data_IF_414452568217
#
_entry.id   IF_414452568217
#
_cell.length_a   1.000
_cell.length_b   1.000
_cell.length_c   1.000
_cell.angle_alpha   90.00
_cell.angle_beta   90.00
_cell.angle_gamma   90.00
#
_symmetry.space_group_name_H-M   'P 1'
#
loop_
_entity.id
_entity.type
_entity.pdbx_description
1 polymer ?
#
# COMPACT_ATOMS: atom_id res chain seq x y z
N UNK A 1 -13.74 22.37 -31.99
CA UNK A 1 -14.01 21.66 -31.74
C UNK A 1 -14.87 20.34 -32.57
N UNK A 2 -13.63 19.49 -33.36
CA UNK A 2 -14.04 18.95 -34.45
C UNK A 2 -15.30 18.00 -33.96
N UNK A 3 -16.41 17.70 -34.55
CA UNK A 3 -17.46 16.60 -34.71
C UNK A 3 -17.10 15.36 -34.55
N UNK A 4 -15.43 15.02 -35.05
CA UNK A 4 -14.98 13.66 -34.24
C UNK A 4 -14.81 13.15 -32.94
N UNK A 5 -14.87 14.51 -32.69
CA UNK A 5 -14.32 14.65 -31.35
C UNK A 5 -15.51 14.10 -30.10
N UNK A 6 -16.94 14.62 -30.18
CA UNK A 6 -17.84 15.06 -29.57
C UNK A 6 -18.40 13.02 -29.86
N UNK A 7 -18.54 12.55 -31.20
CA UNK A 7 -18.72 10.83 -31.41
C UNK A 7 -17.77 10.13 -30.41
N UNK A 8 -16.59 10.58 -30.58
CA UNK A 8 -15.58 9.69 -29.08
C UNK A 8 -16.09 9.95 -28.23
N UNK A 9 -16.39 11.05 -27.72
CA UNK A 9 -16.83 11.27 -25.90
C UNK A 9 -17.82 10.66 -25.70
N UNK A 10 -18.88 10.85 -26.43
CA UNK A 10 -20.37 10.00 -26.24
C UNK A 10 -20.14 8.44 -26.52
N UNK A 11 -19.45 8.17 -27.16
CA UNK A 11 -19.56 6.35 -27.05
C UNK A 11 -18.63 5.77 -25.79
N UNK A 12 -17.32 7.01 -25.06
CA UNK A 12 -16.68 6.74 -24.42
C UNK A 12 -17.70 6.53 -22.76
N UNK A 13 -18.90 7.53 -22.60
CA UNK A 13 -19.95 7.73 -21.84
C UNK A 13 -20.80 6.75 -21.62
N UNK A 14 -20.72 5.64 -23.00
CA UNK A 14 -21.88 4.63 -23.09
C UNK A 14 -21.38 3.72 -22.39
N UNK A 15 -19.72 3.12 -22.18
CA UNK A 15 -18.73 2.26 -21.36
C UNK A 15 -19.22 2.22 -20.05
N UNK A 16 -18.95 3.37 -19.59
CA UNK A 16 -19.02 3.76 -18.23
C UNK A 16 -20.44 3.04 -17.29
N UNK A 17 -21.19 3.33 -18.20
CA UNK A 17 -22.25 2.11 -17.76
C UNK A 17 -22.43 0.84 -17.24
N UNK A 18 -21.36 0.13 -18.04
CA UNK A 18 -20.98 -1.14 -17.86
C UNK A 18 -20.29 -1.79 -16.61
N UNK A 19 -19.22 -0.51 -16.01
CA UNK A 19 -18.20 -0.83 -15.03
C UNK A 19 -19.05 -0.74 -13.57
N UNK A 20 -18.95 -1.59 -12.92
CA UNK A 20 -18.92 -1.43 -11.64
C UNK A 20 -18.14 0.01 -10.81
N UNK A 21 -18.83 0.43 -9.80
CA UNK A 21 -18.30 1.40 -9.05
C UNK A 21 -17.00 1.34 -8.34
N UNK A 22 -16.43 0.11 -8.00
CA UNK A 22 -14.92 -0.01 -8.31
C UNK A 22 -13.99 0.43 -9.47
N UNK A 23 -14.63 -0.59 -10.75
CA UNK A 23 -13.75 -0.15 -11.61
C UNK A 23 -13.98 1.24 -11.89
N UNK A 24 -14.72 1.97 -12.05
CA UNK A 24 -15.22 3.23 -12.22
C UNK A 24 -14.28 4.37 -11.27
N UNK A 25 -14.08 3.83 -9.72
CA UNK A 25 -13.14 4.99 -9.14
C UNK A 25 -11.71 4.03 -9.45
N UNK A 26 -11.44 3.02 -9.27
CA UNK A 26 -9.84 2.58 -9.56
C UNK A 26 -9.53 3.41 -10.88
N UNK A 27 -10.84 3.73 -12.14
CA UNK A 27 -10.18 4.76 -13.40
C UNK A 27 -9.81 5.95 -12.70
N UNK A 28 -10.28 6.44 -12.28
CA UNK A 28 -10.80 8.07 -11.49
C UNK A 28 -9.42 8.04 -11.03
N UNK A 29 -8.98 6.63 -9.84
CA UNK A 29 -7.43 6.97 -9.36
C UNK A 29 -6.58 7.27 -10.28
N UNK A 30 -6.39 6.32 -11.50
CA UNK A 30 -5.20 6.35 -12.14
C UNK A 30 -5.30 7.51 -12.85
N UNK A 31 -6.25 8.34 -13.09
CA UNK A 31 -6.21 9.14 -14.15
C UNK A 31 -5.80 10.49 -12.87
N UNK A 32 -6.00 10.32 -12.16
CA UNK A 32 -5.28 11.28 -11.04
C UNK A 32 -4.16 11.14 -10.57
N UNK A 33 -3.47 10.17 -10.16
CA UNK A 33 -2.10 9.28 -10.31
C UNK A 33 -1.21 10.12 -11.69
N UNK A 34 -1.51 9.40 -12.64
CA UNK A 34 -1.48 10.09 -13.76
C UNK A 34 -1.12 11.01 -13.95
N UNK A 35 -1.88 12.23 -13.75
CA UNK A 35 -1.91 13.88 -13.76
C UNK A 35 -0.84 14.23 -12.77
N UNK A 36 -0.63 13.46 -11.43
CA UNK A 36 0.35 13.98 -10.59
C UNK A 36 2.00 13.58 -11.29
N UNK A 37 2.03 12.37 -12.28
CA UNK A 37 3.33 12.33 -12.99
C UNK A 37 3.22 10.72 -12.37
N UNK A 38 2.39 9.95 -10.99
CA UNK A 38 2.89 8.79 -11.40
C UNK A 38 2.75 8.33 -12.15
N UNK A 39 4.00 7.10 -12.82
CA UNK A 39 3.86 5.86 -13.82
C UNK A 39 3.04 4.91 -13.34
N UNK A 40 2.39 3.99 -14.44
CA UNK A 40 1.83 2.65 -14.09
C UNK A 40 2.86 1.59 -13.90
N UNK A 41 3.29 0.63 -12.69
CA UNK A 41 3.93 0.04 -12.73
C UNK A 41 3.54 -1.40 -12.66
N UNK A 42 4.20 -2.19 -13.50
CA UNK A 42 3.22 -3.45 -13.08
C UNK A 42 3.97 -4.90 -12.60
N UNK A 43 3.54 -5.62 -11.62
CA UNK A 43 4.66 -6.77 -11.21
C UNK A 43 3.99 -7.70 -11.64
N UNK A 44 5.13 -8.83 -11.73
CA UNK A 44 4.57 -9.99 -12.00
C UNK A 44 3.63 -10.68 -10.50
N UNK A 45 2.41 -11.61 -10.49
CA UNK A 45 2.16 -11.98 -9.17
C UNK A 45 3.01 -12.71 -8.48
N UNK A 46 4.07 -13.56 -8.80
CA UNK A 46 4.84 -14.52 -7.97
C UNK A 46 6.52 -13.82 -8.43
N UNK A 47 7.11 -13.82 -7.34
CA UNK A 47 8.75 -14.10 -7.56
C UNK A 47 9.26 -14.69 -6.30
N UNK A 48 10.69 -15.14 -6.43
CA UNK A 48 11.78 -15.75 -5.68
C UNK A 48 11.42 -15.21 -3.91
N UNK A 49 11.36 -16.54 -3.17
CA UNK A 49 10.90 -16.10 -1.99
C UNK A 49 12.07 -15.47 -1.00
N UNK A 50 13.32 -15.89 -1.75
CA UNK A 50 14.55 -15.23 -1.51
C UNK A 50 14.45 -13.70 -0.62
N UNK A 51 13.57 -13.41 -1.66
CA UNK A 51 13.19 -11.34 -1.42
C UNK A 51 12.53 -11.37 0.32
N UNK A 52 12.05 -11.98 0.75
CA UNK A 52 11.54 -12.14 1.75
C UNK A 52 12.08 -12.25 3.15
N UNK A 53 12.64 -13.47 2.28
CA UNK A 53 13.91 -14.29 3.33
C UNK A 53 14.89 -13.34 4.22
N UNK A 54 14.91 -12.23 3.34
CA UNK A 54 15.79 -11.13 3.84
C UNK A 54 15.53 -10.19 4.60
N UNK A 55 14.08 -9.69 4.34
CA UNK A 55 13.69 -9.05 4.96
C UNK A 55 12.58 -9.08 6.44
N UNK A 56 13.40 -9.93 6.83
CA UNK A 56 12.44 -11.03 8.54
C UNK A 56 11.77 -9.93 9.42
N UNK A 57 12.51 -8.48 9.68
CA UNK A 57 12.45 -7.58 10.56
C UNK A 57 11.20 -6.76 9.60
N UNK A 58 10.10 -6.79 8.70
CA UNK A 58 9.31 -6.37 8.43
C UNK A 58 8.51 -6.70 7.62
N UNK A 59 8.79 -7.63 7.20
CA UNK A 59 8.04 -8.50 6.82
C UNK A 59 7.07 -9.84 8.48
N UNK A 60 5.90 -9.57 8.59
CA UNK A 60 5.23 -10.80 9.63
C UNK A 60 5.94 -12.13 8.41
N UNK A 61 6.51 -13.05 9.12
CA UNK A 61 7.17 -13.52 8.06
C UNK A 61 6.24 -15.19 7.81
N UNK A 62 4.89 -15.03 8.87
CA UNK A 62 4.20 -15.69 8.58
C UNK A 62 2.94 -15.53 7.62
N UNK A 63 2.72 -14.66 7.00
CA UNK A 63 1.72 -14.46 5.59
C UNK A 63 1.98 -14.79 4.52
N UNK A 64 3.36 -15.11 4.03
CA UNK A 64 3.71 -15.46 2.54
C UNK A 64 3.19 -16.67 2.41
N UNK A 65 2.30 -16.90 1.11
CA UNK A 65 2.27 -18.06 0.26
C UNK A 65 3.54 -18.74 -0.28
N UNK A 66 4.07 -19.61 -0.30
CA UNK A 66 5.24 -19.80 -1.12
C UNK A 66 4.74 -21.35 -2.61
N UNK A 67 5.33 -21.34 -2.76
CA UNK A 67 5.62 -22.85 -3.81
C UNK A 67 6.63 -23.15 -4.45
N UNK A 68 6.95 -24.37 -4.68
CA UNK A 68 7.61 -24.56 -5.91
C UNK A 68 8.15 -24.73 -7.48
N UNK A 69 8.25 -23.81 -7.82
CA UNK A 69 8.44 -22.99 -9.18
C UNK A 69 9.58 -23.89 -10.08
N UNK A 70 8.67 -24.31 -11.61
CA UNK A 70 9.52 -24.76 -12.83
C UNK A 70 11.00 -25.62 -12.19
N UNK A 71 12.13 -24.51 -11.88
CA UNK A 71 13.02 -24.70 -11.87
C UNK A 71 13.45 -25.70 -10.75
N UNK A 72 12.56 -25.64 -9.17
CA UNK A 72 13.23 -26.18 -8.43
C UNK A 72 13.36 -25.19 -7.20
N UNK A 73 13.50 -24.05 -7.67
CA UNK A 73 13.17 -22.96 -6.57
C UNK A 73 11.99 -23.01 -5.62
N UNK A 74 12.39 -22.11 -4.55
CA UNK A 74 11.18 -21.30 -3.83
C UNK A 74 10.57 -20.93 -4.26
N UNK A 75 9.18 -20.29 -4.73
CA UNK A 75 8.61 -19.46 -4.92
C UNK A 75 7.61 -18.64 -3.99
N UNK A 76 6.85 -17.03 -4.07
CA UNK A 76 6.31 -16.75 -3.27
C UNK A 76 5.32 -16.03 -4.11
N UNK A 77 3.82 -16.33 -3.80
CA UNK A 77 2.93 -15.39 -4.29
C UNK A 77 3.47 -13.79 -3.44
N UNK A 78 2.91 -12.44 -3.59
CA UNK A 78 3.21 -11.42 -3.07
C UNK A 78 2.20 -11.07 -2.34
N UNK A 79 2.90 -10.76 -1.26
CA UNK A 79 2.15 -10.46 0.18
C UNK A 79 1.88 -8.95 0.06
N UNK A 80 2.55 -7.78 -0.86
CA UNK A 80 2.63 -6.77 -0.74
C UNK A 80 3.60 -6.23 -1.97
N UNK A 81 3.12 -5.24 -2.43
CA UNK A 81 3.67 -4.83 -3.54
C UNK A 81 4.97 -3.66 -3.19
N UNK A 82 4.86 -2.53 -2.14
CA UNK A 82 5.82 -1.79 -2.05
C UNK A 82 7.52 -2.46 -1.99
N UNK A 83 7.43 -3.29 -1.22
CA UNK A 83 8.92 -4.64 -1.23
C UNK A 83 9.35 -5.33 -2.73
N UNK A 84 7.94 -5.15 -3.21
CA UNK A 84 9.06 -5.88 -4.79
C UNK A 84 8.94 -4.62 -6.07
N UNK A 85 8.18 -3.36 -5.67
CA UNK A 85 8.83 -2.15 -6.47
C UNK A 85 10.43 -2.31 -5.95
N UNK A 86 10.58 -1.64 -4.35
CA UNK A 86 11.56 -0.97 -4.21
C UNK A 86 12.98 -2.35 -4.85
N UNK A 87 12.75 -3.41 -4.77
CA UNK A 87 13.26 -4.31 -5.33
C UNK A 87 13.81 -4.32 -6.68
N UNK A 88 12.79 -4.17 -7.38
CA UNK A 88 12.71 -4.35 -8.95
C UNK A 88 13.66 -2.62 -9.68
N UNK A 89 13.13 -1.55 -8.36
CA UNK A 89 13.27 -0.65 -9.24
C UNK A 89 14.67 -0.02 -8.46
N UNK A 90 14.94 -0.96 -7.48
CA UNK A 90 16.45 -0.16 -7.26
C UNK A 90 16.16 0.98 -6.22
N UNK A 91 17.61 1.41 -5.30
CA UNK A 91 17.44 2.18 -3.99
C UNK A 91 17.98 3.57 -4.77
N UNK A 92 18.45 4.09 -6.06
CA UNK A 92 19.47 4.95 -6.21
C UNK A 92 18.36 5.98 -6.98
N UNK A 93 17.30 5.86 -7.85
CA UNK A 93 16.54 6.84 -8.46
C UNK A 93 15.36 7.26 -8.06
N UNK A 94 14.91 8.81 -8.03
CA UNK A 94 13.77 8.99 -7.70
C UNK A 94 12.96 8.51 -8.45
N UNK A 95 11.62 7.95 -7.86
CA UNK A 95 10.50 7.37 -8.98
C UNK A 95 8.76 7.90 -8.15
N UNK A 96 8.31 7.93 -9.31
CA UNK A 96 6.74 7.73 -8.68
C UNK A 96 5.90 6.85 -9.62
N UNK A 97 5.57 6.20 -9.09
CA UNK A 97 4.96 5.07 -9.57
C UNK A 97 3.12 4.92 -9.22
N UNK A 98 2.64 4.67 -9.48
CA UNK A 98 1.23 3.81 -9.02
C UNK A 98 1.01 2.16 -9.67
N UNK A 99 -0.17 1.18 -8.40
CA UNK A 99 0.17 -0.37 -9.40
C UNK A 99 -1.22 -0.19 -8.74
N UNK A 100 -1.73 -1.24 -9.88
CA UNK A 100 -3.40 -2.37 -9.49
C UNK A 100 -3.37 -3.48 -9.71
N UNK A 101 -3.07 -3.94 -8.59
CA UNK A 101 -2.70 -5.47 -8.40
C UNK A 101 -3.05 -5.71 -7.50
N UNK A 102 -3.24 -7.55 -7.22
CA UNK A 102 -3.62 -8.60 -6.12
C UNK A 102 -2.27 -8.45 -5.87
N UNK A 103 -2.51 -8.43 -4.26
CA UNK A 103 -1.63 -9.51 -3.22
C UNK A 103 -2.34 -10.43 -2.57
N UNK A 104 -1.68 -11.32 -2.20
CA UNK A 104 -2.07 -12.79 -1.52
C UNK A 104 -1.09 -13.14 -0.09
N UNK A 105 -2.36 -13.32 0.30
CA UNK A 105 -1.86 -13.32 2.35
C UNK A 105 -2.49 -15.02 2.66
N UNK A 106 -1.91 -15.57 3.33
CA UNK A 106 -2.30 -16.65 4.31
C UNK A 106 -3.01 -15.95 5.77
N UNK A 107 -4.27 -16.16 5.53
CA UNK A 107 -5.12 -16.00 7.29
C UNK A 107 -5.30 -16.84 7.75
N UNK A 108 -4.11 -17.04 9.09
CA UNK A 108 -3.87 -17.98 10.10
C UNK A 108 -4.90 -18.64 11.03
N UNK A 109 -5.77 -17.56 10.58
CA UNK A 109 -7.53 -17.43 11.79
C UNK A 109 -8.27 -18.34 11.59
N UNK A 110 -8.49 -18.16 10.01
CA UNK A 110 -9.44 -18.76 9.42
C UNK A 110 -8.46 -20.08 8.25
N UNK A 111 -7.28 -20.35 8.19
CA UNK A 111 -6.53 -21.14 7.43
C UNK A 111 -7.07 -20.97 5.81
N UNK A 112 -7.02 -19.80 5.93
CA UNK A 112 -7.85 -19.65 4.25
C UNK A 112 -6.46 -18.47 3.59
N UNK A 113 -6.72 -18.81 2.30
CA UNK A 113 -6.18 -17.91 1.10
C UNK A 113 -6.96 -16.87 0.84
N UNK A 114 -6.30 -15.09 0.71
CA UNK A 114 -7.23 -14.18 0.77
C UNK A 114 -6.32 -13.90 -0.28
N UNK A 115 -7.03 -13.29 -1.45
CA UNK A 115 -6.39 -12.56 -2.69
C UNK A 115 -7.61 -11.01 -2.48
N UNK A 116 -6.24 -9.83 -2.36
CA UNK A 116 -6.96 -8.46 -1.40
C UNK A 116 -5.86 -7.68 -3.17
N UNK A 117 -7.31 -6.73 -3.55
CA UNK A 117 -6.85 -6.41 -5.01
C UNK A 117 -6.29 -4.96 -4.12
N UNK A 118 -5.28 -4.23 -4.64
CA UNK A 118 -4.33 -3.01 -4.00
C UNK A 118 -4.33 -1.67 -5.08
N UNK A 119 -5.05 -0.76 -5.14
CA UNK A 119 -4.42 0.41 -6.17
C UNK A 119 -4.13 1.22 -5.04
N UNK A 120 -1.91 1.84 -5.23
CA UNK A 120 -1.79 2.62 -4.77
C UNK A 120 -0.73 3.58 -5.45
N UNK A 121 0.12 4.18 -4.69
CA UNK A 121 1.51 4.63 -5.13
C UNK A 121 2.44 4.39 -4.44
N UNK A 122 3.62 4.75 -4.79
CA UNK A 122 4.77 4.81 -4.28
C UNK A 122 5.61 5.80 -4.64
N UNK A 123 6.45 6.45 -4.02
CA UNK A 123 7.29 7.70 -4.02
C UNK A 123 8.87 7.42 -3.68
N UNK A 124 9.67 7.15 -4.39
CA UNK A 124 10.84 6.22 -4.07
C UNK A 124 11.87 7.24 -4.18
N UNK A 125 12.63 7.45 -3.25
CA UNK A 125 13.59 8.18 -3.02
C UNK A 125 14.33 8.86 -2.47
N UNK A 126 14.99 10.28 -2.25
CA UNK A 126 15.32 11.39 -1.93
C UNK A 126 13.85 12.34 -1.06
N UNK A 127 13.20 12.15 -0.82
CA UNK A 127 11.99 12.75 -0.54
C UNK A 127 12.77 14.28 0.32
N UNK A 128 11.66 15.08 -0.04
CA UNK A 128 11.40 16.48 0.74
C UNK A 128 10.20 16.59 1.57
N UNK A 129 10.09 18.06 2.16
CA UNK A 129 8.55 17.79 2.87
C UNK A 129 7.34 18.30 1.72
N UNK A 130 8.06 18.91 -0.03
CA UNK A 130 7.11 19.19 -0.37
C UNK A 130 6.39 17.66 -1.46
N UNK A 131 7.39 16.74 -1.21
CA UNK A 131 7.16 15.45 -1.66
C UNK A 131 6.33 14.75 -0.69
N UNK A 132 6.20 14.90 0.74
CA UNK A 132 5.11 14.63 1.83
C UNK A 132 4.27 15.17 1.67
N UNK A 133 4.30 16.77 1.16
CA UNK A 133 2.79 17.21 1.31
C UNK A 133 2.05 16.61 0.25
N UNK A 134 2.64 16.70 -1.26
CA UNK A 134 1.82 15.71 -2.27
C UNK A 134 1.43 14.79 -2.67
N UNK A 135 2.07 13.45 -1.70
CA UNK A 135 1.59 12.46 -1.32
C UNK A 135 0.07 12.52 -0.17
N UNK A 136 -0.01 13.59 0.51
CA UNK A 136 -0.49 13.69 1.36
C UNK A 136 -2.04 14.38 0.70
N UNK A 137 -1.99 15.49 -0.15
CA UNK A 137 -2.85 16.62 -1.67
C UNK A 137 -3.49 15.05 -2.21
N UNK A 138 -2.65 14.30 -2.23
CA UNK A 138 -3.12 12.78 -3.39
C UNK A 138 -3.95 11.96 -2.86
N UNK A 139 -3.61 11.88 -1.12
CA UNK A 139 -4.56 11.33 -0.33
C UNK A 139 -5.75 11.82 0.23
N UNK A 140 -5.83 13.07 0.31
CA UNK A 140 -6.82 13.74 0.33
C UNK A 140 -8.08 13.75 -1.25
N UNK A 141 -7.45 13.95 -1.85
CA UNK A 141 -7.95 13.71 -3.50
C UNK A 141 -8.58 12.11 -3.60
N UNK A 142 -7.87 11.71 -3.19
CA UNK A 142 -8.28 10.17 -3.15
C UNK A 142 -9.09 9.63 -2.51
N UNK A 143 -9.21 10.28 -1.47
CA UNK A 143 -10.66 10.08 -0.56
C UNK A 143 -11.33 10.84 -1.04
N UNK A 144 -11.53 11.93 -1.81
CA UNK A 144 -12.77 12.41 -1.80
C UNK A 144 -13.75 11.65 -3.42
N UNK A 145 -12.72 11.32 -3.93
CA UNK A 145 -12.85 10.49 -5.16
C UNK A 145 -13.38 9.03 -4.30
N UNK A 146 -13.10 8.48 -3.58
CA UNK A 146 -14.19 6.92 -3.01
C UNK A 146 -15.30 7.65 -2.52
N UNK A 147 -15.11 8.81 -2.00
CA UNK A 147 -16.58 9.07 -1.27
C UNK A 147 -16.68 9.77 0.63
N UNK A 148 -17.50 9.31 1.62
CA UNK A 148 -16.81 9.95 3.25
C UNK A 148 -15.90 8.96 3.23
N UNK A 149 -14.93 9.58 4.01
CA UNK A 149 -13.48 8.89 4.13
C UNK A 149 -13.32 9.89 5.56
N UNK A 150 -12.04 9.13 6.23
CA UNK A 150 -11.10 10.11 7.43
C UNK A 150 -10.30 9.69 7.08
N UNK A 151 -8.85 10.64 7.25
CA UNK A 151 -7.55 10.59 7.15
C UNK A 151 -7.15 10.45 8.64
N UNK A 152 -5.94 9.84 9.21
CA UNK A 152 -5.89 10.35 10.32
C UNK A 152 -4.59 9.63 10.04
N UNK A 153 -3.24 10.31 11.10
CA UNK A 153 -2.15 11.03 10.77
C UNK A 153 -1.61 10.89 12.05
N UNK A 154 -0.33 9.76 12.02
CA UNK A 154 0.65 9.63 13.03
C UNK A 154 2.18 9.91 12.44
N UNK A 155 3.03 10.03 13.60
CA UNK A 155 4.32 9.87 13.35
C UNK A 155 5.42 9.04 14.36
N UNK A 156 5.94 8.11 13.28
CA UNK A 156 6.53 6.95 14.17
C UNK A 156 7.64 7.56 15.65
N UNK A 157 8.49 8.61 14.47
CA UNK A 157 9.03 9.46 15.90
C UNK A 157 8.09 9.62 17.14
N UNK A 158 7.35 10.09 17.33
CA UNK A 158 6.68 10.01 18.20
C UNK A 158 6.60 8.97 19.14
N UNK A 159 6.14 8.33 18.54
CA UNK A 159 5.88 6.71 18.85
C UNK A 159 6.81 6.51 19.92
N UNK A 160 8.36 6.08 18.98
CA UNK A 160 9.12 5.78 19.75
C UNK A 160 9.81 6.74 20.73
N UNK A 161 9.91 7.94 20.70
CA UNK A 161 9.77 8.88 21.85
C UNK A 161 9.01 8.47 23.03
N UNK A 162 7.54 8.67 23.22
CA UNK A 162 7.14 7.84 23.96
C UNK A 162 7.63 6.55 24.44
N UNK A 163 7.70 5.72 23.74
CA UNK A 163 8.58 4.42 24.36
C UNK A 163 9.79 4.58 24.74
N UNK A 164 10.82 5.64 24.80
CA UNK A 164 12.02 5.46 25.04
C UNK A 164 11.48 6.25 27.19
N UNK A 165 10.57 6.81 27.33
CA UNK A 165 10.09 6.73 28.78
C UNK A 165 9.78 5.38 29.46
N UNK A 166 9.86 4.38 28.70
CA UNK A 166 9.52 3.04 29.42
C UNK A 166 10.77 1.67 29.12
N UNK A 167 11.25 0.83 30.08
CA UNK A 167 11.96 -0.08 30.23
C UNK A 167 12.10 -0.95 28.96
N UNK A 168 12.65 -1.47 28.34
CA UNK A 168 12.51 -1.72 27.47
C UNK A 168 11.72 -3.66 27.12
N UNK A 169 11.59 -4.25 27.98
CA UNK A 169 10.90 -5.06 28.92
C UNK A 169 9.03 -4.81 28.63
N UNK A 170 9.09 -3.32 28.99
CA UNK A 170 7.63 -2.80 29.26
C UNK A 170 6.87 -2.26 28.13
N UNK A 171 7.79 -2.13 26.70
CA UNK A 171 7.27 -1.40 25.31
C UNK A 171 6.37 -1.97 24.89
N UNK A 172 6.39 -3.35 24.92
CA UNK A 172 5.48 -4.02 24.36
C UNK A 172 3.68 -4.07 24.88
N UNK A 173 3.77 -4.23 25.93
CA UNK A 173 2.43 -3.95 27.14
C UNK A 173 2.67 -2.45 26.54
N UNK A 174 3.28 -1.36 26.87
CA UNK A 174 2.42 -0.23 26.56
C UNK A 174 2.17 -0.26 25.30
N UNK A 175 2.50 -0.54 24.74
CA UNK A 175 2.26 -0.99 22.54
C UNK A 175 0.74 -1.10 22.39
N UNK A 176 0.12 -2.17 23.04
CA UNK A 176 -1.08 -3.00 23.70
C UNK A 176 -1.79 -2.29 24.08
N UNK A 177 -1.61 -1.19 24.99
CA UNK A 177 -2.33 -0.10 25.74
C UNK A 177 -2.88 0.47 24.94
N UNK A 178 -2.20 1.33 24.07
CA UNK A 178 -2.51 2.05 23.10
C UNK A 178 -3.15 1.59 22.00
N UNK A 179 -2.43 0.97 21.84
CA UNK A 179 -3.54 0.21 20.35
C UNK A 179 -5.53 -0.50 21.08
N UNK A 180 -5.08 -0.40 22.21
CA UNK A 180 -6.41 -0.21 22.90
C UNK A 180 -7.33 0.31 23.38
N UNK A 181 -6.35 1.96 23.26
CA UNK A 181 -6.79 3.33 23.79
C UNK A 181 -7.14 2.84 25.40
N UNK A 182 -6.53 2.07 25.72
CA UNK A 182 -6.45 1.97 27.70
C UNK A 182 -5.77 3.01 28.60
N UNK A 183 -6.36 3.71 28.66
CA UNK A 183 -5.66 5.12 28.99
C UNK A 183 -4.96 4.40 30.78
N UNK A 184 -6.13 3.57 31.28
CA UNK A 184 -6.27 3.27 32.64
C UNK A 184 -5.04 1.90 33.07
N UNK A 185 -4.60 1.36 32.08
CA UNK A 185 -3.60 0.12 31.96
C UNK A 185 -2.46 1.72 31.68
N UNK A 186 -2.16 2.41 31.39
CA UNK A 186 -1.28 3.20 30.33
C UNK A 186 -0.48 3.73 32.38
N UNK A 187 -1.73 3.79 32.81
CA UNK A 187 -1.05 5.06 34.19
C UNK A 187 -0.79 4.06 35.21
N UNK A 188 -0.84 2.41 34.87
CA UNK A 188 -0.23 1.23 36.08
C UNK A 188 1.15 1.19 35.63
N UNK A 189 1.98 1.58 34.58
CA UNK A 189 3.17 1.36 34.05
C UNK A 189 4.05 2.45 34.00
N UNK A 190 3.44 3.65 34.42
CA UNK A 190 4.67 4.74 35.12
C UNK A 190 4.99 4.76 36.54
#
# INVERSE_FOLDING_TARGET
MCIRDRDRSERMEEYVDFLSIEEQKSIQLKVLFSRHHFQNYRLSAFESYDLYAKSREFATPQSVITFVGAKGQVMALKPDITLSIIKNTGNTEEKKVFYDEDVYRHDFHNEEYLRIHQLGIEHIGSLTHNDEREILELALESLNILGTNRLHLSHQTLVNELLSWFDEEKRAVVIQALNQKSVHELETYR
#
